data_IF_421311384648
#
_entry.id   IF_421311384648
#
_cell.length_a   1.000
_cell.length_b   1.000
_cell.length_c   1.000
_cell.angle_alpha   90.00
_cell.angle_beta   90.00
_cell.angle_gamma   90.00
#
_symmetry.space_group_name_H-M   'P 1'
#
loop_
_entity.id
_entity.type
_entity.pdbx_description
1 polymer ?
#
# COMPACT_ATOMS: atom_id res chain seq x y z
N UNK A 1 -2.82 -10.47 -24.82
CA UNK A 1 -2.92 -10.87 -23.45
C UNK A 1 -3.77 -9.35 -23.19
N UNK A 2 -5.20 -9.58 -23.17
CA UNK A 2 -5.84 -7.87 -21.92
C UNK A 2 -4.97 -7.94 -20.97
N UNK A 3 -4.58 -7.00 -20.67
CA UNK A 3 -4.21 -6.38 -19.18
C UNK A 3 -5.42 -6.07 -18.15
N UNK A 4 -5.19 -6.70 -17.04
CA UNK A 4 -6.09 -6.77 -16.46
C UNK A 4 -6.63 -5.57 -15.30
N UNK A 5 -8.03 -5.74 -15.38
CA UNK A 5 -8.91 -4.35 -15.06
C UNK A 5 -8.46 -3.19 -15.25
N UNK A 6 -9.94 -2.03 -15.16
CA UNK A 6 -9.37 -0.65 -15.24
C UNK A 6 -8.47 -0.18 -14.69
N UNK A 7 -8.53 0.81 -15.11
CA UNK A 7 -7.30 2.07 -14.21
C UNK A 7 -6.98 2.17 -12.99
N UNK A 8 -8.54 2.44 -12.55
CA UNK A 8 -9.05 2.62 -11.62
C UNK A 8 -9.04 1.23 -10.28
N UNK A 9 -9.24 0.16 -10.70
CA UNK A 9 -8.90 -1.30 -10.27
C UNK A 9 -7.72 -1.36 -10.20
N UNK A 10 -7.00 -1.26 -11.08
CA UNK A 10 -5.14 -1.31 -10.79
C UNK A 10 -4.90 -0.49 -9.59
N UNK A 11 -5.32 0.90 -9.82
CA UNK A 11 -4.69 2.17 -8.54
C UNK A 11 -5.22 1.52 -7.69
N UNK A 12 -6.77 1.44 -7.70
CA UNK A 12 -6.93 1.19 -6.09
C UNK A 12 -6.48 -0.63 -5.32
N UNK A 13 -5.77 -1.28 -6.34
CA UNK A 13 -4.64 -2.48 -6.01
C UNK A 13 -3.58 -2.14 -5.55
N UNK A 14 -2.94 -1.39 -5.94
CA UNK A 14 -1.49 -0.39 -6.51
C UNK A 14 -1.76 0.18 -4.62
N UNK A 15 -2.19 0.99 -4.41
CA UNK A 15 -2.22 1.51 -3.39
C UNK A 15 -2.55 0.91 -1.98
N UNK A 16 -3.76 -0.32 -2.31
CA UNK A 16 -3.97 -0.94 -1.06
C UNK A 16 -2.35 -1.48 -0.65
N UNK A 17 -1.80 -1.84 -1.51
CA UNK A 17 -0.60 -3.06 -1.92
C UNK A 17 0.18 -1.70 -0.48
N UNK A 18 0.64 -1.23 -1.30
CA UNK A 18 1.85 -0.09 -0.81
C UNK A 18 1.21 0.54 0.39
N UNK A 19 0.08 0.84 0.85
CA UNK A 19 -0.07 1.41 2.07
C UNK A 19 -0.11 -0.08 3.40
N UNK A 20 -0.19 -1.22 3.09
CA UNK A 20 -0.39 -2.42 4.21
C UNK A 20 1.14 -2.80 4.18
N UNK A 21 2.01 -2.65 3.14
CA UNK A 21 3.43 -2.82 3.18
C UNK A 21 3.61 -1.32 4.36
N UNK A 22 3.45 -0.23 4.00
CA UNK A 22 4.12 1.03 4.65
C UNK A 22 3.05 0.50 5.99
N UNK A 23 2.52 0.24 6.47
CA UNK A 23 2.02 0.45 7.58
C UNK A 23 2.51 -0.77 8.38
N UNK A 24 2.76 -2.15 7.73
CA UNK A 24 3.60 -3.11 8.72
C UNK A 24 4.76 -2.79 8.75
N UNK A 25 6.06 -2.13 8.16
CA UNK A 25 6.96 -1.59 8.27
C UNK A 25 6.86 -0.75 9.53
N UNK A 26 6.05 0.77 9.35
CA UNK A 26 6.40 1.70 10.29
C UNK A 26 5.64 1.24 11.38
N UNK A 27 4.65 0.74 11.66
CA UNK A 27 3.81 0.71 12.46
C UNK A 27 3.66 -0.48 13.48
N UNK A 28 4.33 -1.50 12.63
CA UNK A 28 4.14 -3.07 13.41
C UNK A 28 5.86 -4.06 13.42
N UNK A 29 6.40 -3.11 12.73
CA UNK A 29 8.08 -3.07 12.72
C UNK A 29 8.16 -4.75 11.63
N UNK A 30 7.28 -4.90 10.94
CA UNK A 30 7.59 -6.21 10.03
C UNK A 30 7.59 -5.83 8.41
N UNK A 31 8.59 -6.59 8.24
CA UNK A 31 9.25 -5.83 6.46
C UNK A 31 8.27 -6.97 5.26
N UNK A 32 7.24 -6.78 4.86
CA UNK A 32 6.72 -8.02 4.42
C UNK A 32 7.64 -8.26 3.09
N UNK A 33 7.88 -6.87 2.56
CA UNK A 33 8.63 -7.24 1.48
C UNK A 33 10.03 -6.15 1.14
N UNK A 34 11.12 -6.96 0.46
CA UNK A 34 12.47 -5.92 0.89
C UNK A 34 12.03 -4.59 0.21
N UNK A 35 13.04 -3.42 0.46
CA UNK A 35 12.91 -2.47 0.02
C UNK A 35 13.18 -1.70 -1.26
N UNK A 36 13.72 -2.67 -2.16
CA UNK A 36 13.61 -2.58 -3.58
C UNK A 36 12.02 -2.83 -4.05
N UNK A 37 11.73 -3.76 -3.46
CA UNK A 37 10.75 -4.36 -4.15
C UNK A 37 9.16 -3.25 -3.84
N UNK A 38 9.65 -2.93 -2.54
CA UNK A 38 8.44 -1.92 -2.08
C UNK A 38 8.78 0.10 -2.95
N UNK A 39 10.12 0.02 -3.26
CA UNK A 39 9.97 1.47 -4.07
C UNK A 39 10.00 1.22 -5.57
N UNK A 40 10.20 0.05 -5.77
CA UNK A 40 9.63 -0.22 -7.62
C UNK A 40 8.33 -0.05 -7.37
N UNK A 41 7.15 -0.68 -6.78
CA UNK A 41 5.83 -0.51 -6.69
C UNK A 41 5.36 1.16 -6.32
N UNK A 42 5.59 1.20 -5.09
CA UNK A 42 5.23 2.77 -5.06
C UNK A 42 5.56 3.86 -6.28
N UNK A 43 6.41 3.78 -7.06
CA UNK A 43 7.00 4.80 -8.60
C UNK A 43 5.89 4.21 -9.33
N UNK A 44 4.90 3.21 -9.13
CA UNK A 44 3.64 2.80 -10.36
C UNK A 44 2.83 3.30 -9.42
N UNK A 45 2.19 4.11 -8.50
CA UNK A 45 1.24 4.63 -8.25
C UNK A 45 0.95 5.96 -8.86
N UNK A 46 -0.13 5.99 -9.01
CA UNK A 46 -0.26 7.08 -9.55
C UNK A 46 -1.65 7.85 -8.96
N UNK A 47 -1.18 8.98 -8.09
CA UNK A 47 -2.57 9.83 -7.24
C UNK A 47 -3.44 10.27 -8.43
N UNK A 48 -2.97 10.75 -9.65
CA UNK A 48 -3.89 11.53 -10.51
C UNK A 48 -4.87 10.81 -10.87
N UNK A 49 -4.86 9.24 -11.25
CA UNK A 49 -6.08 8.44 -11.32
C UNK A 49 -7.64 8.70 -9.99
N UNK A 50 -8.46 8.81 -10.42
CA UNK A 50 -9.79 8.30 -9.22
C UNK A 50 -10.37 7.27 -9.46
N UNK A 51 -9.94 6.83 -7.83
CA UNK A 51 -10.77 5.64 -7.88
C UNK A 51 -11.95 5.20 -7.11
N UNK A 52 -12.81 6.51 -7.24
CA UNK A 52 -14.17 6.16 -6.77
C UNK A 52 -14.28 6.77 -5.18
N UNK A 53 -12.98 6.68 -4.79
CA UNK A 53 -13.14 6.88 -3.17
C UNK A 53 -12.26 8.33 -2.63
N UNK A 54 -13.52 9.32 -2.84
CA UNK A 54 -12.67 10.93 -2.75
C UNK A 54 -11.62 11.25 -1.56
N UNK A 55 -11.89 10.23 -0.11
CA UNK A 55 -11.35 10.56 0.79
C UNK A 55 -9.86 10.10 0.72
N UNK A 56 -9.79 8.71 0.01
CA UNK A 56 -8.62 8.31 -0.12
C UNK A 56 -7.59 9.02 -1.75
N UNK A 57 -8.47 9.22 -2.27
CA UNK A 57 -8.50 9.79 -3.17
C UNK A 57 -7.28 10.95 -3.37
N UNK A 58 -8.39 11.67 -1.90
CA UNK A 58 -7.46 13.30 -1.98
C UNK A 58 -6.34 13.24 -0.79
N UNK A 59 -6.36 12.56 0.26
CA UNK A 59 -5.08 11.62 0.91
C UNK A 59 -3.97 11.45 -0.39
N UNK A 60 -4.17 10.76 -1.28
CA UNK A 60 -2.84 9.90 -1.70
C UNK A 60 -2.79 11.39 -2.59
N UNK A 61 -2.91 12.34 -3.31
CA UNK A 61 -2.62 13.43 -3.56
C UNK A 61 -2.05 14.19 -2.93
N UNK A 62 -2.35 14.40 -1.49
CA UNK A 62 -1.90 15.35 -0.84
C UNK A 62 -0.67 14.88 0.49
N UNK A 63 -0.63 13.59 0.34
CA UNK A 63 0.25 12.97 1.64
C UNK A 63 1.20 11.74 0.83
N UNK A 64 0.83 11.00 0.09
CA UNK A 64 1.98 9.99 -0.94
C UNK A 64 2.82 10.49 -0.84
N UNK A 65 3.88 9.98 -1.01
CA UNK A 65 5.63 10.15 -1.48
C UNK A 65 6.11 9.02 -1.10
N UNK A 66 6.48 8.56 -2.94
CA UNK A 66 6.96 7.63 -3.55
C UNK A 66 8.50 6.90 -3.10
N UNK A 67 8.88 7.68 -1.88
CA UNK A 67 10.19 7.85 -1.42
C UNK A 67 10.15 7.33 0.03
N UNK A 68 9.07 7.04 0.63
CA UNK A 68 9.47 6.61 1.95
C UNK A 68 8.15 6.48 2.40
N UNK A 69 7.62 5.91 4.00
CA UNK A 69 6.48 5.26 4.25
C UNK A 69 5.93 5.73 5.38
N UNK A 70 6.31 6.98 5.22
CA UNK A 70 6.27 7.71 6.57
C UNK A 70 4.68 8.25 6.16
N UNK A 71 4.20 8.30 5.68
CA UNK A 71 2.76 8.90 5.21
C UNK A 71 1.84 7.95 5.61
N UNK A 72 1.88 6.92 5.83
CA UNK A 72 0.79 6.14 6.58
C UNK A 72 0.68 6.09 7.46
N UNK A 73 0.97 7.01 8.58
CA UNK A 73 0.88 7.29 9.93
C UNK A 73 -0.68 8.45 9.94
N UNK A 74 -0.65 9.03 8.54
CA UNK A 74 -2.16 10.28 8.36
C UNK A 74 -3.33 9.35 7.83
N UNK A 75 -2.73 8.37 7.35
CA UNK A 75 -4.24 7.42 6.56
C UNK A 75 -5.43 7.62 6.96
N UNK A 76 -6.34 8.07 6.20
CA UNK A 76 -7.74 8.49 6.51
C UNK A 76 -8.34 7.70 7.24
N UNK A 77 -8.22 6.37 7.61
CA UNK A 77 -8.91 4.85 8.16
C UNK A 77 -7.66 3.79 8.58
N UNK A 78 -6.91 4.65 9.47
CA UNK A 78 -5.69 3.66 10.13
C UNK A 78 -6.38 2.59 11.00
N UNK A 79 -7.76 2.11 11.20
CA UNK A 79 -8.20 1.02 11.82
C UNK A 79 -8.33 0.34 10.79
N UNK A 80 -8.79 0.78 9.67
CA UNK A 80 -9.35 -0.52 8.83
C UNK A 80 -7.86 -0.77 7.57
N UNK A 81 -7.04 -0.26 7.73
CA UNK A 81 -5.88 -0.61 7.75
C UNK A 81 -5.35 -1.49 8.24
N UNK A 82 -4.77 -1.37 9.95
CA UNK A 82 -4.22 -1.99 10.70
C UNK A 82 -5.04 -3.80 10.49
N UNK A 83 -6.20 -4.15 10.66
CA UNK A 83 -6.99 -4.87 10.51
C UNK A 83 -6.66 -5.62 9.19
N UNK A 84 -6.61 -4.88 7.92
CA UNK A 84 -6.25 -5.63 6.39
C UNK A 84 -4.34 -6.01 6.64
N UNK A 85 -3.74 -5.37 7.20
CA UNK A 85 -2.08 -5.84 7.33
C UNK A 85 -1.88 -6.76 8.06
N UNK A 86 -2.78 -7.17 9.31
CA UNK A 86 -2.77 -8.31 10.24
C UNK A 86 -3.03 -8.83 9.90
N UNK A 87 -4.40 -9.38 9.07
CA UNK A 87 -4.51 -10.43 8.00
C UNK A 87 -3.71 -11.05 6.93
N UNK A 88 -3.26 -10.15 6.28
CA UNK A 88 -1.97 -10.25 5.43
C UNK A 88 -0.97 -10.90 6.06
N UNK A 89 -0.36 -10.47 7.57
CA UNK A 89 0.66 -11.42 7.94
C UNK A 89 0.54 -12.68 8.52
N UNK A 90 -0.88 -12.88 9.15
CA UNK A 90 -1.58 -13.80 9.53
C UNK A 90 -1.57 -15.38 8.50
N UNK A 91 -1.36 -14.83 6.80
CA UNK A 91 -1.47 -15.29 6.33
C UNK A 91 -0.51 -15.42 5.69
N UNK A 92 0.66 -15.10 6.23
CA UNK A 92 2.04 -14.46 5.18
C UNK A 92 2.88 -16.00 6.33
N UNK A 93 3.09 -17.21 5.57
CA UNK A 93 4.04 -17.62 5.70
C UNK A 93 5.66 -17.40 5.42
N UNK A 94 6.36 -16.48 6.65
CA UNK A 94 7.99 -16.30 5.58
C UNK A 94 8.77 -17.73 5.53
N UNK A 95 9.35 -17.69 4.09
CA UNK A 95 9.97 -18.95 3.98
C UNK A 95 11.25 -18.94 4.96
N UNK A 96 10.71 -20.08 5.30
CA UNK A 96 12.68 -20.41 6.57
C UNK A 96 13.33 -20.07 5.66
N UNK A 97 14.68 -19.43 6.23
CA UNK A 97 15.97 -18.93 5.24
C UNK A 97 16.60 -20.04 5.64
N UNK A 98 17.35 -20.89 4.67
CA UNK A 98 18.22 -21.97 5.33
C UNK A 98 19.48 -21.98 5.99
#
# INVERSE_FOLDING_TARGET
>A
MAAWGTPQEVERRRRIRVAVWAYAYEVLDVSLVSDEVFDRECKLVDPKVSTGNRRLDAFFRKHFADYTGQWVHKHPDLPRLAQLTRAVIDGFKPKASP
#
